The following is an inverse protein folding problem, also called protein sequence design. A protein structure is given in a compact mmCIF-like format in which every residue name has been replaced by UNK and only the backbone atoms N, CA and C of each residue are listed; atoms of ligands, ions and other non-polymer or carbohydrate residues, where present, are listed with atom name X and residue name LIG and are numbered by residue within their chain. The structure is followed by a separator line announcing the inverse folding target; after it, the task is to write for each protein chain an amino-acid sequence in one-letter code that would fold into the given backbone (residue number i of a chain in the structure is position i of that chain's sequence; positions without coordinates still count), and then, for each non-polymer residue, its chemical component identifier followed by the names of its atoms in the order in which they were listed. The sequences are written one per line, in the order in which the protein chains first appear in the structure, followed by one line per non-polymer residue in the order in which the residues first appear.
data_IF_931794181762
#
_entry.id   IF_931794181762
#
_cell.length_a   1.000
_cell.length_b   1.000
_cell.length_c   1.000
_cell.angle_alpha   90.00
_cell.angle_beta   90.00
_cell.angle_gamma   90.00
#
_symmetry.space_group_name_H-M   'P 1'
#
loop_
_entity.id
_entity.type
_entity.pdbx_description
1 polymer ?
#
# COMPACT_ATOMS: atom_id res chain seq x y z
N UNK A 1 -4.87 -9.87 83.10
CA UNK A 1 -5.23 -9.25 82.26
C UNK A 1 -4.19 -8.70 81.36
N UNK A 2 -3.98 -8.69 80.22
CA UNK A 2 -2.80 -9.19 79.05
C UNK A 2 -3.64 -7.50 77.99
N UNK A 3 -3.33 -6.87 77.43
CA UNK A 3 -3.53 -5.88 76.99
C UNK A 3 -3.32 -5.88 75.53
N UNK A 4 -3.69 -5.79 75.08
CA UNK A 4 -3.60 -6.45 73.48
C UNK A 4 -3.84 -5.01 72.46
N UNK A 5 -2.55 -4.40 72.34
CA UNK A 5 -1.93 -2.99 71.51
C UNK A 5 -2.21 -3.20 70.03
N UNK A 6 -3.15 -2.64 69.86
CA UNK A 6 -3.43 -2.68 68.04
C UNK A 6 -2.96 -1.21 67.43
N UNK A 7 -1.99 -1.65 66.42
CA UNK A 7 -1.79 -0.72 66.10
C UNK A 7 -1.84 -0.68 64.33
N UNK A 8 -2.54 0.43 64.17
CA UNK A 8 -3.41 0.38 62.57
C UNK A 8 -2.30 1.08 62.01
N UNK A 9 -1.33 0.48 61.23
CA UNK A 9 -0.89 1.18 60.16
C UNK A 9 -1.24 1.62 58.76
N UNK A 10 -1.33 2.93 58.82
CA UNK A 10 -2.23 3.93 57.51
C UNK A 10 -0.89 3.95 56.64
N UNK A 11 -1.64 2.73 55.54
CA UNK A 11 -0.47 3.23 54.36
C UNK A 11 -1.00 4.09 53.07
N UNK A 12 -0.58 4.78 53.61
CA UNK A 12 -0.49 5.94 52.43
C UNK A 12 0.05 5.75 50.61
N UNK A 13 -1.14 5.03 49.99
CA UNK A 13 -0.66 4.45 48.46
C UNK A 13 -0.27 5.92 48.30
N UNK A 14 0.77 6.30 47.47
CA UNK A 14 1.33 7.45 46.93
C UNK A 14 0.62 7.14 45.51
N UNK A 15 -0.61 7.15 44.86
CA UNK A 15 -0.67 7.53 43.61
C UNK A 15 -0.29 8.13 42.46
N UNK A 16 1.14 7.80 42.04
CA UNK A 16 1.89 8.32 41.03
C UNK A 16 0.98 8.37 40.00
N UNK A 17 -0.02 9.30 39.56
CA UNK A 17 -0.57 8.87 38.17
C UNK A 17 0.92 9.31 37.49
N UNK A 18 1.25 8.52 36.71
CA UNK A 18 2.04 8.40 35.80
C UNK A 18 1.35 9.08 34.94
N UNK A 19 1.86 10.27 34.20
CA UNK A 19 1.60 10.49 32.75
C UNK A 19 2.09 10.03 31.86
N UNK A 20 0.91 9.35 31.60
CA UNK A 20 0.95 8.76 30.33
C UNK A 20 2.07 9.79 29.20
N UNK A 21 3.33 9.54 28.50
CA UNK A 21 3.78 10.63 27.89
C UNK A 21 3.07 10.13 26.66
N UNK A 22 1.85 11.34 26.08
CA UNK A 22 0.95 10.90 24.88
C UNK A 22 2.61 11.04 23.89
N UNK A 23 2.83 10.39 23.03
CA UNK A 23 3.40 10.01 22.15
C UNK A 23 3.08 11.58 21.43
N UNK A 24 3.50 12.47 20.78
CA UNK A 24 3.16 13.52 20.02
C UNK A 24 2.77 12.98 18.77
N UNK A 25 1.80 12.89 18.63
CA UNK A 25 1.48 12.50 17.09
C UNK A 25 2.12 13.52 15.99
N UNK A 26 2.87 12.58 15.01
CA UNK A 26 3.48 13.07 13.96
C UNK A 26 3.28 12.48 12.82
N UNK A 27 2.79 13.70 11.75
CA UNK A 27 2.44 12.40 10.19
C UNK A 27 3.91 12.67 9.37
N UNK A 28 4.56 13.31 9.56
CA UNK A 28 5.98 13.61 8.91
C UNK A 28 6.39 12.23 7.83
N UNK A 29 6.65 12.66 6.79
CA UNK A 29 6.61 11.49 5.64
C UNK A 29 5.77 11.74 4.16
N UNK A 30 6.00 10.84 3.68
CA UNK A 30 5.12 10.39 2.66
C UNK A 30 3.77 9.68 3.03
N UNK A 31 2.67 10.24 2.62
CA UNK A 31 1.50 9.19 3.02
C UNK A 31 0.72 9.45 1.61
N UNK A 32 1.22 7.78 0.59
CA UNK A 32 0.52 8.02 -0.73
C UNK A 32 -0.96 7.03 -0.23
N UNK A 33 -1.72 7.66 -1.04
CA UNK A 33 -3.19 7.55 -1.19
C UNK A 33 -3.50 6.32 -1.67
N UNK A 34 -3.91 5.17 -0.67
CA UNK A 34 -5.32 4.11 -1.19
C UNK A 34 -6.27 4.89 -2.12
N UNK A 35 -6.00 5.44 -3.10
CA UNK A 35 -7.73 5.10 -4.02
C UNK A 35 -7.86 3.62 -4.90
N UNK A 36 -8.82 3.32 -4.17
CA UNK A 36 -9.54 2.27 -4.40
C UNK A 36 -10.70 2.63 -6.04
N UNK A 37 -10.39 3.75 -6.69
CA UNK A 37 -11.36 3.54 -7.54
C UNK A 37 -11.07 4.33 -8.52
N UNK A 38 -11.91 3.39 -9.88
CA UNK A 38 -11.81 3.70 -11.06
C UNK A 38 -11.81 4.81 -11.84
N UNK A 39 -11.21 5.80 -11.42
CA UNK A 39 -11.52 7.15 -12.12
C UNK A 39 -9.91 7.69 -12.54
N UNK A 40 -9.86 7.94 -13.87
CA UNK A 40 -9.06 8.75 -14.13
C UNK A 40 -7.79 8.87 -14.12
N UNK A 41 -6.50 8.07 -14.92
CA UNK A 41 -5.70 8.71 -15.95
C UNK A 41 -4.52 9.48 -14.62
N UNK A 42 -3.70 9.13 -14.44
CA UNK A 42 -2.11 9.76 -14.29
C UNK A 42 -1.62 8.47 -13.63
N UNK A 43 -0.32 7.96 -13.89
CA UNK A 43 0.81 7.21 -14.06
C UNK A 43 1.28 7.75 -12.25
N UNK A 44 0.74 9.04 -11.60
CA UNK A 44 1.35 9.81 -11.05
C UNK A 44 0.63 9.47 -9.41
N UNK A 45 2.18 9.47 -8.24
CA UNK A 45 1.65 9.14 -6.87
C UNK A 45 1.12 10.07 -6.58
N UNK A 46 -0.29 9.27 -6.29
CA UNK A 46 -1.13 10.68 -5.91
C UNK A 46 -0.89 10.52 -3.83
N UNK A 47 -0.67 11.28 -3.33
CA UNK A 47 -0.91 11.78 -2.12
C UNK A 47 -0.70 12.57 -0.85
N UNK A 48 -0.33 12.70 -0.20
CA UNK A 48 0.30 13.74 0.90
C UNK A 48 1.79 13.52 1.33
N UNK A 49 2.05 14.49 1.20
CA UNK A 49 3.77 14.91 2.35
C UNK A 49 3.66 15.70 3.37
N UNK A 50 3.86 15.20 4.55
CA UNK A 50 3.82 16.58 5.77
C UNK A 50 5.76 16.42 5.96
N UNK A 51 6.02 17.79 5.65
CA UNK A 51 7.37 18.17 6.06
C UNK A 51 7.35 19.24 6.77
N UNK A 52 8.07 19.62 7.76
CA UNK A 52 7.94 20.63 8.38
C UNK A 52 6.83 21.86 8.27
N UNK A 53 5.24 21.35 8.99
CA UNK A 53 4.18 22.06 9.07
C UNK A 53 3.64 22.13 7.21
N UNK A 54 4.11 21.98 6.58
CA UNK A 54 4.10 22.03 5.25
C UNK A 54 3.41 20.80 4.79
N UNK A 55 1.97 21.02 4.10
CA UNK A 55 1.24 19.79 3.28
C UNK A 55 1.06 19.94 2.08
N UNK A 56 2.04 19.09 1.42
CA UNK A 56 2.20 18.79 -0.04
C UNK A 56 1.44 17.61 -1.29
N UNK A 57 0.48 18.30 -1.73
CA UNK A 57 0.31 16.62 -2.49
C UNK A 57 0.50 16.47 -3.62
N UNK A 58 1.34 14.99 -3.62
CA UNK A 58 2.27 14.16 -4.43
C UNK A 58 0.49 13.94 -5.57
N UNK A 59 1.35 13.85 -6.61
CA UNK A 59 0.53 13.13 -7.90
C UNK A 59 -0.42 14.05 -8.59
N UNK A 60 -0.87 14.77 -8.22
CA UNK A 60 -1.88 15.82 -8.79
C UNK A 60 -0.94 16.82 -9.70
N UNK A 61 -1.35 17.32 -10.96
CA UNK A 61 -1.22 18.24 -12.22
C UNK A 61 0.11 19.53 -10.88
N UNK A 62 0.39 20.20 -11.95
CA UNK A 62 1.88 20.90 -11.26
C UNK A 62 1.05 22.25 -10.77
N UNK A 63 -0.31 22.59 -10.22
CA UNK A 63 -1.16 23.44 -10.02
C UNK A 63 -1.32 23.37 -8.34
N UNK A 64 -0.92 22.48 -7.65
CA UNK A 64 -1.48 22.08 -6.30
C UNK A 64 -0.33 22.83 -5.82
N UNK A 65 -0.40 24.12 -4.76
CA UNK A 65 0.06 24.27 -3.92
C UNK A 65 0.26 23.70 -2.51
N UNK A 66 1.38 24.11 -2.05
CA UNK A 66 2.04 23.59 -0.85
C UNK A 66 1.44 24.73 0.43
N UNK A 67 0.77 24.08 1.37
CA UNK A 67 0.02 24.42 2.59
C UNK A 67 0.78 24.19 3.99
N UNK A 68 0.57 25.42 4.70
CA UNK A 68 0.56 25.18 5.89
C UNK A 68 -0.22 24.13 6.80
N UNK A 69 -0.02 23.43 7.34
CA UNK A 69 -0.57 22.75 8.07
C UNK A 69 -0.77 22.44 9.75
N UNK A 70 -1.96 22.53 10.38
CA UNK A 70 -1.53 22.31 11.93
C UNK A 70 -2.18 20.74 12.17
N UNK A 71 -1.61 20.32 13.16
CA UNK A 71 -1.89 19.00 13.48
C UNK A 71 -2.88 19.01 14.91
N UNK A 72 -4.10 18.90 14.98
CA UNK A 72 -4.61 18.28 16.02
C UNK A 72 -4.66 17.25 16.45
N UNK A 73 -4.88 16.79 18.19
CA UNK A 73 -5.56 15.33 17.56
C UNK A 73 -6.06 14.72 17.51
N UNK A 74 -6.66 14.91 16.44
CA UNK A 74 -8.35 14.15 15.80
C UNK A 74 -8.12 14.99 14.29
N UNK A 75 -7.33 16.16 14.08
CA UNK A 75 -7.70 16.49 12.86
C UNK A 75 -6.15 17.64 12.29
N UNK A 76 -6.38 17.24 10.97
CA UNK A 76 -5.60 18.07 10.40
C UNK A 76 -6.31 19.50 9.76
N UNK A 77 -5.45 20.84 10.25
CA UNK A 77 -6.07 22.00 9.47
C UNK A 77 -5.19 22.51 8.45
N UNK A 78 -5.44 22.88 7.14
CA UNK A 78 -4.55 23.28 6.35
C UNK A 78 -5.74 24.73 5.31
N UNK A 79 -4.54 25.33 4.93
CA UNK A 79 -5.48 26.42 4.00
C UNK A 79 -5.40 26.18 2.60
N UNK A 80 -6.04 25.96 1.95
CA UNK A 80 -6.63 25.85 0.30
C UNK A 80 -6.36 27.01 0.12
N UNK A 81 -6.00 27.14 -1.77
CA UNK A 81 -5.72 28.08 -2.60
C UNK A 81 -6.25 28.96 -2.46
N UNK A 82 -8.08 29.00 -2.27
CA UNK A 82 -8.39 30.64 -2.26
C UNK A 82 -8.61 30.78 -0.60
N UNK A 83 -7.42 30.40 -0.02
CA UNK A 83 -7.41 30.91 1.45
C UNK A 83 -8.81 30.11 2.71
N UNK A 84 -9.01 29.52 1.74
CA UNK A 84 -10.43 28.53 3.17
C UNK A 84 -9.45 27.61 4.28
N UNK A 85 -10.20 27.52 5.03
CA UNK A 85 -9.39 26.74 5.50
C UNK A 85 -10.37 25.12 5.55
N UNK A 86 -9.53 24.34 5.41
CA UNK A 86 -10.15 23.18 5.06
C UNK A 86 -9.23 22.09 6.38
N UNK A 87 -10.07 21.11 6.79
CA UNK A 87 -10.08 20.16 8.31
C UNK A 87 -10.53 18.93 7.51
N UNK A 88 -9.27 17.44 7.66
CA UNK A 88 -8.98 16.59 7.60
C UNK A 88 -9.80 15.99 9.10
N UNK A 89 -10.22 14.90 9.40
CA UNK A 89 -10.87 14.15 10.28
C UNK A 89 -10.11 12.70 10.45
N UNK A 90 -8.90 12.81 11.75
CA UNK A 90 -8.22 11.48 11.71
C UNK A 90 -8.76 10.72 12.02
N UNK A 91 -9.22 9.86 11.33
CA UNK A 91 -10.28 8.13 11.73
C UNK A 91 -9.26 7.29 12.82
N UNK A 92 -7.89 6.95 11.58
CA UNK A 92 -7.15 6.21 12.41
C UNK A 92 -5.91 6.62 11.84
N UNK A 93 -4.61 6.55 12.81
CA UNK A 93 -3.44 6.77 12.63
C UNK A 93 -2.53 5.32 13.48
N UNK A 94 -1.96 5.08 12.46
CA UNK A 94 -0.76 4.29 12.89
C UNK A 94 0.69 4.76 12.32
N UNK A 95 1.44 3.80 12.55
CA UNK A 95 3.09 4.42 11.81
C UNK A 95 2.96 3.84 10.25
N UNK A 96 2.20 2.66 9.76
CA UNK A 96 1.85 2.69 8.73
C UNK A 96 0.78 2.51 8.03
N UNK A 97 -0.57 3.21 8.66
CA UNK A 97 -1.85 3.41 7.70
C UNK A 97 -2.12 5.15 8.42
N UNK A 98 -2.80 5.91 7.59
CA UNK A 98 -3.65 7.06 7.88
C UNK A 98 -5.19 6.79 7.37
N UNK A 99 -6.04 7.58 8.21
CA UNK A 99 -7.14 7.31 7.67
C UNK A 99 -7.79 8.71 7.88
N UNK A 100 -8.14 9.70 6.98
CA UNK A 100 -8.61 11.06 6.95
C UNK A 100 -9.61 10.56 6.65
N UNK A 101 -10.89 11.73 6.97
CA UNK A 101 -12.38 12.09 6.45
C UNK A 101 -12.03 13.52 5.94
N UNK A 102 -12.66 14.01 4.49
CA UNK A 102 -12.52 15.15 4.46
C UNK A 102 -13.94 15.46 3.83
N UNK A 103 -14.89 16.14 4.29
CA UNK A 103 -15.92 16.42 3.62
C UNK A 103 -17.10 15.26 4.08
N UNK A 104 -16.73 14.28 4.64
CA UNK A 104 -17.27 13.12 4.69
C UNK A 104 -16.86 12.03 3.92
N UNK A 105 -16.11 12.08 3.17
CA UNK A 105 -14.90 11.54 2.12
C UNK A 105 -14.15 10.88 3.01
N UNK A 106 -13.94 8.83 3.23
CA UNK A 106 -13.01 8.80 3.53
C UNK A 106 -12.11 8.23 2.87
N UNK A 107 -10.62 8.85 3.26
CA UNK A 107 -9.64 8.30 1.98
C UNK A 107 -8.31 8.11 3.13
N UNK A 108 -8.03 6.51 2.53
CA UNK A 108 -6.63 5.68 3.11
C UNK A 108 -5.83 6.07 2.88
N UNK A 109 -4.39 6.08 3.53
CA UNK A 109 -3.56 6.61 2.84
C UNK A 109 -2.18 5.10 3.89
N UNK A 110 -1.10 5.33 2.90
CA UNK A 110 -0.18 4.33 3.69
C UNK A 110 0.97 5.64 3.93
N UNK A 111 2.20 4.90 5.02
CA UNK A 111 3.38 5.78 4.66
C UNK A 111 4.11 5.18 4.14
N UNK A 112 4.73 6.03 2.65
CA UNK A 112 6.07 5.38 1.85
C UNK A 112 7.44 4.93 2.78
N UNK A 113 7.51 5.81 4.20
CA UNK A 113 8.53 5.03 4.82
C UNK A 113 8.16 3.94 5.31
N UNK A 114 7.60 3.07 4.97
CA UNK A 114 6.57 2.06 5.85
C UNK A 114 8.37 0.93 5.06
N UNK A 115 8.91 0.34 6.04
CA UNK A 115 10.31 -0.20 5.84
C UNK A 115 10.49 -1.12 4.90
N UNK A 116 11.74 -1.25 4.13
CA UNK A 116 12.40 -2.64 3.58
C UNK A 116 12.08 -3.40 4.88
N UNK A 117 11.32 -4.79 3.95
CA UNK A 117 11.11 -5.85 4.91
C UNK A 117 12.05 -7.09 4.48
N UNK A 118 13.67 -6.71 5.11
CA UNK A 118 14.49 -7.76 5.20
C UNK A 118 14.37 -9.53 4.76
N UNK A 119 13.42 -9.59 5.87
CA UNK A 119 13.22 -10.88 6.21
C UNK A 119 12.35 -11.34 5.11
N UNK A 120 11.13 -10.76 4.45
CA UNK A 120 10.42 -11.62 3.05
C UNK A 120 11.39 -11.90 2.24
N UNK A 121 10.58 -13.36 2.01
CA UNK A 121 11.37 -14.15 1.06
C UNK A 121 10.29 -14.42 0.32
N UNK A 122 10.61 -14.08 -0.79
CA UNK A 122 9.49 -14.77 -2.25
C UNK A 122 9.98 -16.09 -2.52
N UNK A 123 8.48 -16.54 -2.75
CA UNK A 123 8.70 -18.01 -2.74
C UNK A 123 8.37 -17.96 -4.69
N UNK A 124 7.11 -17.70 -5.02
CA UNK A 124 6.67 -17.40 -6.71
C UNK A 124 5.51 -16.38 -6.40
N UNK A 125 5.40 -15.71 -7.52
CA UNK A 125 4.46 -14.95 -8.07
C UNK A 125 3.65 -15.56 -9.33
N UNK A 126 2.11 -15.98 -8.95
CA UNK A 126 1.15 -16.04 -10.54
C UNK A 126 0.25 -14.44 -10.54
N UNK A 127 0.88 -14.24 -11.79
CA UNK A 127 0.28 -13.07 -12.65
C UNK A 127 -0.76 -13.42 -13.57
N UNK A 128 -2.33 -13.10 -12.99
CA UNK A 128 -3.19 -13.65 -13.87
C UNK A 128 -3.91 -12.61 -14.63
N UNK A 129 -3.80 -12.53 -15.96
CA UNK A 129 -5.07 -11.59 -16.51
C UNK A 129 -6.40 -12.21 -17.21
N UNK A 130 -7.22 -11.54 -17.61
CA UNK A 130 -8.49 -11.89 -17.77
C UNK A 130 -8.83 -10.84 -18.84
N UNK A 131 -10.24 -10.98 -19.38
CA UNK A 131 -10.73 -9.98 -20.23
C UNK A 131 -10.91 -8.73 -19.81
N UNK A 132 -10.93 -7.68 -20.76
CA UNK A 132 -11.24 -6.08 -21.09
C UNK A 132 -12.00 -5.75 -21.91
N UNK A 133 -12.43 -4.69 -22.00
CA UNK A 133 -13.10 -4.25 -23.52
C UNK A 133 -12.68 -4.11 -24.55
N UNK A 134 -12.14 -4.72 -25.30
CA UNK A 134 -10.78 -4.62 -25.99
C UNK A 134 -9.81 -5.86 -26.49
N UNK A 135 -8.86 -5.77 -27.25
CA UNK A 135 -7.84 -6.91 -27.67
C UNK A 135 -7.13 -6.98 -26.67
N UNK A 136 -7.29 -7.36 -25.18
CA UNK A 136 -6.28 -7.43 -24.30
C UNK A 136 -5.78 -8.92 -23.40
N UNK A 137 -4.41 -9.11 -23.94
CA UNK A 137 -4.09 -10.09 -23.47
C UNK A 137 -4.33 -11.09 -22.27
N UNK A 138 -4.94 -12.20 -22.27
CA UNK A 138 -5.53 -13.26 -21.35
C UNK A 138 -4.23 -14.25 -21.34
N UNK A 139 -3.55 -14.28 -20.26
CA UNK A 139 -2.90 -15.25 -19.78
C UNK A 139 -2.30 -15.79 -18.38
N UNK A 140 -1.56 -16.67 -18.18
CA UNK A 140 -1.33 -16.95 -16.54
C UNK A 140 -0.19 -17.05 -16.93
N UNK A 141 1.28 -16.26 -15.87
CA UNK A 141 2.36 -16.47 -15.29
C UNK A 141 2.56 -16.56 -14.19
N UNK A 142 3.49 -17.77 -13.96
CA UNK A 142 4.02 -18.31 -13.25
C UNK A 142 5.70 -17.81 -13.00
N UNK A 143 6.27 -17.22 -12.45
CA UNK A 143 7.49 -16.85 -11.77
C UNK A 143 8.16 -17.09 -10.19
N UNK A 144 9.34 -17.44 -10.46
CA UNK A 144 9.89 -18.14 -9.27
C UNK A 144 11.36 -17.27 -9.01
N UNK A 145 12.03 -17.13 -8.21
CA UNK A 145 12.87 -16.08 -7.93
C UNK A 145 13.79 -17.02 -7.70
N UNK A 146 14.43 -17.91 -8.32
CA UNK A 146 15.19 -18.77 -9.05
C UNK A 146 15.72 -18.15 -10.19
N UNK A 147 14.72 -17.36 -11.66
CA UNK A 147 14.61 -17.10 -12.58
C UNK A 147 13.89 -17.67 -13.51
N UNK A 148 13.19 -19.08 -13.00
CA UNK A 148 12.17 -19.99 -14.09
C UNK A 148 11.30 -19.54 -14.01
N UNK A 149 10.84 -18.88 -15.26
CA UNK A 149 8.90 -18.66 -14.98
C UNK A 149 8.11 -19.66 -16.46
N UNK A 150 7.01 -19.97 -16.02
CA UNK A 150 6.15 -20.72 -16.70
C UNK A 150 4.94 -19.85 -17.27
N UNK A 151 5.05 -19.09 -18.66
CA UNK A 151 3.91 -18.39 -19.21
C UNK A 151 2.97 -19.48 -20.21
N UNK A 152 1.33 -19.26 -20.04
CA UNK A 152 0.52 -19.90 -20.36
C UNK A 152 -0.23 -18.47 -21.20
N UNK A 153 -0.10 -18.69 -22.18
CA UNK A 153 -0.97 -17.74 -23.41
C UNK A 153 -2.60 -18.43 -23.38
N UNK A 154 -3.51 -17.62 -23.70
CA UNK A 154 -4.82 -17.93 -23.33
C UNK A 154 -5.71 -17.06 -24.64
N UNK A 155 -5.88 -15.95 -24.68
CA UNK A 155 -6.12 -15.33 -26.19
C UNK A 155 -5.42 -13.93 -26.32
N UNK A 156 -5.88 -13.04 -27.64
CA UNK A 156 -4.94 -12.14 -27.60
C UNK A 156 -3.67 -12.00 -27.54
N UNK A 157 -2.74 -13.21 -27.09
CA UNK A 157 -0.83 -12.85 -26.76
C UNK A 157 -0.58 -13.17 -28.28
N UNK A 158 0.19 -12.35 -28.15
CA UNK A 158 1.34 -13.48 -29.26
C UNK A 158 2.02 -14.58 -29.68
N UNK A 159 1.99 -15.09 -28.31
CA UNK A 159 1.88 -16.77 -28.16
C UNK A 159 0.74 -17.40 -27.70
N UNK A 160 0.28 -18.25 -28.14
CA UNK A 160 -0.94 -19.48 -27.57
C UNK A 160 -0.35 -20.75 -26.98
N UNK A 161 -0.50 -20.83 -25.81
CA UNK A 161 -0.21 -22.31 -24.92
C UNK A 161 1.05 -22.12 -23.79
N UNK A 162 1.76 -23.38 -23.34
CA UNK A 162 2.31 -23.31 -23.07
C UNK A 162 4.49 -22.22 -23.21
N UNK A 163 4.64 -21.87 -22.50
CA UNK A 163 6.40 -21.61 -22.33
C UNK A 163 7.00 -21.44 -21.29
N UNK A 164 8.82 -22.38 -21.01
CA UNK A 164 8.81 -21.67 -20.16
C UNK A 164 10.24 -20.56 -20.23
N UNK A 165 10.12 -19.51 -19.60
CA UNK A 165 10.85 -18.51 -19.98
C UNK A 165 12.11 -18.48 -18.67
N UNK A 166 13.33 -17.95 -19.18
CA UNK A 166 14.06 -17.55 -18.02
C UNK A 166 14.34 -16.16 -17.35
N UNK A 167 14.31 -15.53 -16.77
CA UNK A 167 14.37 -14.12 -16.27
C UNK A 167 16.19 -14.18 -15.84
N UNK A 168 16.48 -12.79 -16.02
CA UNK A 168 17.94 -12.15 -15.98
C UNK A 168 17.67 -11.54 -14.54
N UNK A 169 18.83 -11.87 -13.69
CA UNK A 169 19.47 -11.70 -12.45
C UNK A 169 18.97 -10.22 -12.26
N UNK A 170 18.85 -8.94 -13.14
CA UNK A 170 18.96 -8.17 -12.09
C UNK A 170 17.51 -7.57 -12.17
N UNK A 171 16.65 -8.28 -12.91
CA UNK A 171 14.96 -8.40 -12.88
C UNK A 171 14.56 -9.13 -11.61
N UNK A 172 15.24 -9.91 -11.76
CA UNK A 172 14.67 -10.53 -10.48
C UNK A 172 15.19 -9.89 -8.80
N UNK A 173 16.42 -9.27 -8.78
CA UNK A 173 16.68 -8.72 -7.70
C UNK A 173 16.06 -7.13 -7.80
N UNK A 174 15.53 -6.57 -8.90
CA UNK A 174 14.32 -5.51 -8.67
C UNK A 174 13.28 -5.96 -8.66
N UNK A 175 12.44 -7.04 -8.76
CA UNK A 175 11.03 -7.22 -8.37
C UNK A 175 11.02 -8.38 -6.52
N UNK A 176 12.30 -8.94 -6.37
CA UNK A 176 12.80 -9.29 -4.88
C UNK A 176 12.80 -7.39 -3.95
N UNK A 177 13.57 -6.48 -4.49
CA UNK A 177 13.68 -5.18 -3.92
C UNK A 177 11.91 -5.34 -3.85
N UNK A 178 10.90 -4.94 -4.67
CA UNK A 178 9.76 -4.00 -4.56
C UNK A 178 8.76 -4.94 -4.04
N UNK A 179 9.02 -6.60 -4.01
CA UNK A 179 8.49 -7.23 -2.67
C UNK A 179 8.93 -7.24 -1.96
N UNK A 180 9.76 -6.74 -1.23
CA UNK A 180 10.25 -6.41 0.43
C UNK A 180 9.39 -4.96 0.56
N UNK A 181 9.76 -4.40 -0.57
CA UNK A 181 8.96 -2.89 -0.05
C UNK A 181 7.36 -2.51 -0.27
N UNK A 182 6.68 -3.50 -0.74
CA UNK A 182 5.45 -3.96 -0.90
C UNK A 182 4.34 -3.85 0.14
N UNK A 183 5.01 -4.31 1.46
CA UNK A 183 4.20 -3.69 3.10
C UNK A 183 3.25 -5.38 2.56
N UNK A 184 3.10 -6.59 1.96
CA UNK A 184 2.61 -7.41 1.71
C UNK A 184 1.93 -7.68 2.62
N UNK A 185 1.86 -7.77 4.36
CA UNK A 185 1.62 -8.68 4.90
C UNK A 185 0.20 -7.98 5.66
N UNK A 186 0.51 -6.10 5.22
CA UNK A 186 -0.94 -5.38 5.77
C UNK A 186 -1.95 -5.11 4.48
N UNK A 187 -1.77 -5.48 3.41
CA UNK A 187 -2.53 -5.81 1.82
C UNK A 187 -3.63 -6.36 2.35
N UNK A 188 -4.76 -5.14 2.19
CA UNK A 188 -6.31 -5.86 2.47
C UNK A 188 -6.46 -6.73 0.99
N UNK A 189 -6.90 -7.73 1.42
CA UNK A 189 -7.05 -8.84 0.25
C UNK A 189 -8.34 -9.17 -0.08
N UNK A 190 -9.41 -8.70 1.18
CA UNK A 190 -11.23 -8.56 1.18
C UNK A 190 -11.69 -8.19 -0.13
N UNK A 191 -11.47 -6.92 -0.66
CA UNK A 191 -11.41 -5.90 -1.44
C UNK A 191 -11.28 -6.12 -2.74
N UNK A 192 -12.39 -5.92 -3.81
CA UNK A 192 -12.21 -6.30 -5.17
C UNK A 192 -11.94 -5.01 -6.09
N UNK A 193 -10.54 -5.07 -6.32
CA UNK A 193 -10.01 -3.35 -6.72
C UNK A 193 -10.75 -3.42 -8.42
N UNK A 194 -11.37 -3.58 -8.48
CA UNK A 194 -11.78 -2.87 -10.17
C UNK A 194 -12.15 -1.88 -10.88
N UNK A 195 -12.83 -1.75 -12.02
CA UNK A 195 -13.51 -0.62 -12.78
C UNK A 195 -14.17 -1.20 -13.79
N UNK A 196 -15.18 -1.14 -14.52
CA UNK A 196 -15.83 -1.56 -15.40
C UNK A 196 -14.68 -2.08 -16.82
N UNK A 197 -14.27 -1.10 -17.36
CA UNK A 197 -13.34 -1.48 -18.29
C UNK A 197 -12.14 -1.83 -18.24
N UNK A 198 -11.73 -2.55 -16.94
CA UNK A 198 -10.23 -2.18 -16.95
C UNK A 198 -9.77 -3.93 -17.54
N UNK A 199 -8.59 -4.04 -17.61
CA UNK A 199 -8.06 -4.84 -17.81
C UNK A 199 -8.14 -5.99 -16.67
N UNK A 200 -8.32 -6.82 -16.53
CA UNK A 200 -8.32 -7.95 -15.23
C UNK A 200 -7.28 -8.25 -15.56
N UNK A 201 -6.77 -8.29 -13.99
CA UNK A 201 -5.89 -8.62 -13.02
C UNK A 201 -5.85 -9.42 -12.18
N UNK A 202 -5.21 -10.23 -11.78
CA UNK A 202 -4.82 -11.05 -10.66
C UNK A 202 -3.68 -11.43 -9.90
N UNK A 203 -3.04 -11.53 -9.42
CA UNK A 203 -1.93 -11.57 -8.37
C UNK A 203 -1.97 -12.77 -6.92
N UNK A 204 -1.14 -13.44 -7.15
CA UNK A 204 -0.89 -14.70 -6.23
C UNK A 204 0.02 -14.36 -5.62
N UNK A 205 0.92 -13.50 -4.20
CA UNK A 205 2.17 -14.38 -3.75
C UNK A 205 2.08 -15.28 -2.98
N UNK A 206 3.21 -16.05 -3.54
CA UNK A 206 3.93 -16.80 -2.33
C UNK A 206 4.64 -16.92 -1.92
N UNK A 207 4.96 -16.56 -0.40
CA UNK A 207 6.02 -16.00 0.55
C UNK A 207 6.28 -16.40 1.87
N UNK A 208 7.71 -16.33 2.22
CA UNK A 208 7.83 -17.47 4.12
C UNK A 208 7.23 -18.66 4.30
N UNK A 209 7.35 -19.53 3.03
CA UNK A 209 7.12 -20.78 2.51
C UNK A 209 5.86 -21.31 2.56
N UNK A 210 4.86 -20.50 3.65
CA UNK A 210 3.23 -20.34 3.61
C UNK A 210 2.83 -19.83 3.37
N UNK A 211 3.27 -18.14 3.45
CA UNK A 211 1.88 -16.98 3.58
C UNK A 211 1.70 -17.25 1.85
N UNK A 212 0.53 -16.81 1.69
CA UNK A 212 0.02 -16.80 0.61
C UNK A 212 -1.07 -15.46 0.55
N UNK A 213 -0.94 -14.22 -0.43
CA UNK A 213 -1.48 -13.30 -0.82
C UNK A 213 -2.58 -12.69 -1.90
N UNK A 214 -3.36 -13.04 -2.15
CA UNK A 214 -4.41 -13.18 -3.18
C UNK A 214 -4.93 -11.92 -3.52
N UNK A 215 -4.63 -11.17 -4.76
CA UNK A 215 -5.57 -9.70 -5.14
C UNK A 215 -6.00 -9.52 -6.35
N UNK A 216 -7.05 -9.33 -6.79
CA UNK A 216 -7.72 -9.48 -7.86
C UNK A 216 -8.62 -8.04 -7.95
N UNK A 217 -8.47 -7.98 -9.38
CA UNK A 217 -9.04 -6.09 -9.76
C UNK A 217 -8.92 -6.44 -11.19
N UNK A 218 -8.55 -5.02 -11.40
CA UNK A 218 -7.99 -4.70 -12.67
C UNK A 218 -6.69 -3.63 -12.82
N UNK A 219 -5.82 -4.09 -13.80
CA UNK A 219 -4.33 -3.52 -13.37
C UNK A 219 -4.58 -1.83 -12.86
N UNK A 220 -5.88 -0.92 -13.63
CA UNK A 220 -5.43 0.09 -13.16
C UNK A 220 -5.91 0.65 -11.62
N UNK A 221 -6.51 -0.64 -10.73
CA UNK A 221 -7.31 -0.22 -9.76
C UNK A 221 -6.21 -1.27 -8.64
N UNK A 222 -5.42 -1.93 -9.19
CA UNK A 222 -4.79 -2.63 -8.30
C UNK A 222 -3.73 -1.51 -7.07
N UNK A 223 -3.50 -2.49 -6.03
CA UNK A 223 -3.23 -1.80 -5.02
C UNK A 223 -1.95 -1.28 -5.54
N UNK A 224 -1.21 0.39 -5.43
CA UNK A 224 -0.12 0.52 -5.97
C UNK A 224 0.95 -0.37 -5.91
N UNK A 225 1.67 -0.73 -4.30
CA UNK A 225 2.40 -1.91 -3.84
C UNK A 225 3.05 -2.63 -4.54
N UNK A 226 1.65 -3.28 -5.83
CA UNK A 226 1.76 -4.36 -6.30
C UNK A 226 1.87 -3.91 -7.65
N UNK A 227 1.36 -2.61 -8.39
CA UNK A 227 1.60 -1.96 -9.45
C UNK A 227 3.09 -2.19 -10.08
N UNK A 228 4.20 -1.84 -9.70
CA UNK A 228 5.68 -2.15 -9.90
C UNK A 228 5.90 -3.50 -10.08
N UNK A 229 5.11 -4.43 -9.25
CA UNK A 229 5.96 -5.73 -9.45
C UNK A 229 5.33 -6.20 -11.16
N UNK A 230 3.63 -6.18 -10.97
CA UNK A 230 2.77 -6.62 -12.33
C UNK A 230 3.65 -6.18 -13.71
N UNK A 231 4.22 -4.59 -13.25
CA UNK A 231 4.57 -3.57 -14.86
C UNK A 231 5.80 -4.59 -14.71
N UNK A 232 6.67 -4.60 -13.53
CA UNK A 232 8.03 -5.50 -13.94
C UNK A 232 7.66 -7.02 -15.12
N UNK A 233 6.88 -7.70 -14.56
CA UNK A 233 6.09 -9.09 -14.92
C UNK A 233 5.81 -8.53 -16.35
N UNK A 234 5.25 -7.92 -16.71
CA UNK A 234 4.29 -7.76 -18.25
C UNK A 234 5.44 -7.03 -19.05
N UNK A 235 6.40 -5.91 -18.59
CA UNK A 235 7.23 -5.60 -19.21
C UNK A 235 7.79 -6.63 -19.95
N UNK A 236 8.21 -7.53 -19.03
CA UNK A 236 8.97 -8.96 -19.15
C UNK A 236 8.53 -9.51 -20.23
N UNK A 237 7.49 -9.80 -20.54
CA UNK A 237 6.45 -10.52 -21.47
C UNK A 237 6.65 -9.65 -22.74
N UNK A 238 6.61 -8.74 -22.86
CA UNK A 238 6.45 -8.19 -24.10
C UNK A 238 8.00 -8.15 -24.47
N UNK A 239 8.95 -8.01 -24.12
CA UNK A 239 10.45 -8.01 -24.15
C UNK A 239 10.56 -9.80 -24.66
N UNK A 240 9.87 -10.27 -23.93
CA UNK A 240 10.31 -12.13 -24.85
C UNK A 240 8.77 -12.19 -25.86
N UNK A 241 8.16 -11.01 -26.20
CA UNK A 241 7.29 -11.22 -27.66
C UNK A 241 5.99 -12.32 -27.17
N UNK A 242 5.94 -12.50 -25.62
CA UNK A 242 4.94 -13.07 -25.51
C UNK A 242 3.36 -13.16 -25.53
N UNK A 243 3.49 -11.13 -25.12
CA UNK A 243 2.49 -10.28 -25.02
C UNK A 243 2.86 -8.98 -26.40
#
# INVERSE_FOLDING_TARGET
MKEIITIIGMWSICACAGRVNQDQLTLEGDWIYIKDSSEISTITDAGLRFSNDTLLPLGSSMFWPSSHYILKQDSIIFEDFDGKKSFYLILNHQPDSLTLSLNGHIERYYNRQLEYNSRLQLDSIILKTGWCFGDCPEFTMTFHPSGSSQFRGIRDTKFIGERKLTVERDRLNKIDSLFKWSYIDHLDTTEYYSAIDGWSTGIILYYNENQVKRVEGTMMNMPFRLKPIIWELVVFLKEEKMI
#
